data_IF_301762177759
#
_entry.id   IF_301762177759
#
_cell.length_a   1.000
_cell.length_b   1.000
_cell.length_c   1.000
_cell.angle_alpha   90.00
_cell.angle_beta   90.00
_cell.angle_gamma   90.00
#
_symmetry.space_group_name_H-M   'P 1'
#
loop_
_entity.id
_entity.type
_entity.pdbx_description
1 polymer ?
#
# COMPACT_ATOMS: atom_id res chain seq x y z
N UNK A 1 -5.98 30.65 0.10
CA UNK A 1 -5.21 29.88 0.20
C UNK A 1 -4.63 28.77 0.30
N UNK A 2 -4.04 28.95 0.78
CA UNK A 2 -3.25 28.45 1.03
C UNK A 2 -3.78 27.15 1.60
N UNK A 3 -4.77 26.73 1.61
CA UNK A 3 -5.34 25.51 1.55
C UNK A 3 -5.43 24.16 1.23
N UNK A 4 -4.80 24.88 -0.62
CA UNK A 4 -4.39 23.81 -1.57
C UNK A 4 -3.01 23.31 -1.09
N UNK A 5 -2.64 24.47 -0.98
CA UNK A 5 -1.05 24.41 -0.60
C UNK A 5 -0.39 23.39 0.47
N UNK A 6 -1.49 23.44 1.60
CA UNK A 6 -0.95 22.82 2.63
C UNK A 6 -1.67 21.73 2.37
N UNK A 7 -2.34 21.00 1.59
CA UNK A 7 -2.89 19.49 1.52
C UNK A 7 -2.06 19.35 0.65
N UNK A 8 -1.26 19.56 -0.65
CA UNK A 8 -0.17 19.32 -1.25
C UNK A 8 0.98 19.14 -0.06
N UNK A 9 1.63 19.52 0.82
CA UNK A 9 2.35 19.21 1.70
C UNK A 9 2.16 18.70 2.23
N UNK A 10 1.33 18.27 2.69
CA UNK A 10 0.89 16.99 3.98
C UNK A 10 1.03 15.25 3.32
N UNK A 11 0.48 15.18 2.18
CA UNK A 11 0.87 13.98 1.25
C UNK A 11 1.60 13.99 0.98
N UNK A 12 2.95 13.05 0.90
CA UNK A 12 4.13 12.75 1.10
C UNK A 12 4.30 11.30 -0.21
N UNK A 13 4.58 10.93 -1.15
CA UNK A 13 4.57 10.22 -1.66
C UNK A 13 6.38 9.54 -1.06
N UNK A 14 6.36 7.80 -1.13
CA UNK A 14 7.40 7.56 -1.13
C UNK A 14 7.79 6.40 -1.82
N UNK A 15 8.42 6.05 -2.92
CA UNK A 15 8.78 5.19 -2.82
C UNK A 15 10.01 4.04 -2.34
N UNK A 16 9.60 3.20 -1.83
CA UNK A 16 10.58 2.04 -0.49
C UNK A 16 11.46 1.11 -1.23
N UNK A 17 11.16 0.39 -2.28
CA UNK A 17 11.34 -0.29 -2.95
C UNK A 17 10.58 -0.76 -4.08
N UNK A 18 11.15 -1.71 -5.00
CA UNK A 18 10.09 -2.22 -6.28
C UNK A 18 8.55 -2.62 -6.41
N UNK A 19 8.60 -3.03 -5.10
CA UNK A 19 6.93 -3.52 -4.47
C UNK A 19 6.44 -2.57 -3.36
N UNK A 20 6.37 -1.48 -3.16
CA UNK A 20 6.14 -0.36 -2.34
C UNK A 20 6.34 0.63 -2.70
N UNK A 21 4.88 1.55 -2.82
CA UNK A 21 4.85 2.94 -2.65
C UNK A 21 3.71 3.36 -1.50
N UNK A 22 4.33 4.78 -0.80
CA UNK A 22 3.38 4.87 0.61
C UNK A 22 3.60 6.17 0.44
N UNK A 23 2.19 6.44 0.54
CA UNK A 23 2.00 8.00 1.06
C UNK A 23 1.33 8.46 2.08
N UNK A 24 1.68 9.33 2.60
CA UNK A 24 1.60 9.93 3.95
C UNK A 24 0.29 10.95 4.32
N UNK A 25 -0.28 10.49 5.23
CA UNK A 25 -1.15 12.13 5.41
C UNK A 25 -1.34 12.76 6.91
N UNK A 26 -0.65 13.56 7.09
CA UNK A 26 -0.45 13.56 8.32
C UNK A 26 -1.38 14.21 9.43
N UNK A 27 -1.57 13.50 10.35
CA UNK A 27 -2.87 13.63 11.07
C UNK A 27 -4.10 12.76 11.06
N UNK A 28 -4.13 11.90 9.77
CA UNK A 28 -5.00 10.73 9.82
C UNK A 28 -4.26 9.58 10.34
N UNK A 29 -5.44 8.71 11.15
CA UNK A 29 -5.63 7.71 11.96
C UNK A 29 -5.71 6.59 11.43
N UNK A 30 -6.32 6.58 9.99
CA UNK A 30 -6.55 5.83 9.02
C UNK A 30 -5.13 5.17 7.81
N UNK A 31 -5.42 4.00 7.60
CA UNK A 31 -4.48 3.60 6.62
C UNK A 31 -5.35 2.81 5.49
N UNK A 32 -5.07 2.87 4.46
CA UNK A 32 -5.32 1.79 3.06
C UNK A 32 -4.46 1.00 2.87
N UNK A 33 -4.33 -0.24 2.57
CA UNK A 33 -3.59 -1.11 2.42
C UNK A 33 -4.06 -1.60 0.90
N UNK A 34 -3.39 -1.09 -0.15
CA UNK A 34 -4.23 -1.24 -1.90
C UNK A 34 -3.11 -2.72 -2.41
N UNK A 35 -3.43 -3.63 -2.68
CA UNK A 35 -2.69 -4.85 -3.20
C UNK A 35 -3.31 -4.91 -4.60
N UNK A 36 -1.72 -4.49 -5.35
CA UNK A 36 -2.10 -4.50 -6.71
C UNK A 36 -2.57 -6.41 -7.51
N UNK A 37 -3.01 -6.88 -8.68
CA UNK A 37 -3.18 -7.85 -8.96
C UNK A 37 -1.65 -7.47 -10.02
N UNK A 38 -1.80 -8.78 -10.82
CA UNK A 38 -0.13 -8.70 -11.57
C UNK A 38 -0.33 -8.17 -12.65
N UNK A 39 0.66 -6.98 -12.87
CA UNK A 39 0.95 -6.09 -13.86
C UNK A 39 0.50 -6.72 -14.95
N UNK A 40 0.12 -6.23 -16.06
CA UNK A 40 0.33 -6.87 -17.43
C UNK A 40 1.72 -6.35 -18.07
N UNK A 41 2.28 -7.46 -19.05
CA UNK A 41 3.29 -7.23 -19.75
C UNK A 41 3.83 -6.03 -20.62
N UNK A 42 2.29 -5.11 -20.74
CA UNK A 42 2.03 -4.24 -21.13
C UNK A 42 2.38 -2.67 -20.70
N UNK A 43 2.70 -2.82 -19.52
CA UNK A 43 2.63 -1.47 -18.95
C UNK A 43 3.78 -1.93 -17.88
N UNK A 44 4.61 -2.07 -18.24
CA UNK A 44 5.69 -2.47 -16.97
C UNK A 44 5.82 -1.12 -16.34
N UNK A 45 5.90 0.39 -16.71
CA UNK A 45 6.14 1.08 -15.92
C UNK A 45 4.69 1.91 -15.49
N UNK A 46 3.60 1.22 -15.54
CA UNK A 46 2.37 1.36 -14.64
C UNK A 46 2.68 1.03 -13.25
N UNK A 47 2.53 1.86 -12.24
CA UNK A 47 3.05 1.53 -11.01
C UNK A 47 1.98 1.02 -10.54
N UNK A 48 1.38 1.30 -9.23
CA UNK A 48 0.42 0.45 -8.32
C UNK A 48 -1.27 0.31 -8.64
N UNK A 49 -2.12 -0.42 -8.49
CA UNK A 49 -3.01 -0.60 -8.72
C UNK A 49 -3.83 0.46 -7.77
N UNK A 50 -4.67 1.45 -8.00
CA UNK A 50 -6.01 1.92 -7.13
C UNK A 50 -5.17 3.33 -6.70
N UNK A 51 -4.13 3.58 -7.45
CA UNK A 51 -3.28 4.94 -6.93
C UNK A 51 -4.51 6.12 -7.38
N UNK A 52 -4.90 6.06 -8.73
CA UNK A 52 -5.45 7.52 -9.22
C UNK A 52 -6.81 7.23 -8.11
N UNK A 53 -7.18 5.86 -8.10
CA UNK A 53 -9.18 6.15 -7.33
C UNK A 53 -9.02 6.78 -6.37
N UNK A 54 -7.74 6.20 -5.46
CA UNK A 54 -7.76 6.91 -3.50
C UNK A 54 -7.25 7.71 -3.96
N UNK A 55 -7.22 8.59 -4.82
CA UNK A 55 -6.14 10.19 -4.75
C UNK A 55 -6.36 10.95 -3.43
N UNK A 56 -8.17 10.86 -3.93
CA UNK A 56 -8.69 12.02 -3.50
C UNK A 56 -9.02 11.81 -1.96
N UNK A 57 -8.82 10.61 -1.40
CA UNK A 57 -8.65 10.37 0.06
C UNK A 57 -7.57 10.75 0.54
N UNK A 58 -7.85 11.58 2.18
CA UNK A 58 -6.54 12.24 2.78
C UNK A 58 -6.29 11.18 4.09
N UNK A 59 -6.12 9.62 3.98
CA UNK A 59 -5.77 9.01 4.72
C UNK A 59 -4.21 8.06 4.46
N UNK A 60 -3.61 8.27 4.93
CA UNK A 60 -2.09 6.99 4.96
C UNK A 60 -2.52 5.80 3.91
N UNK A 61 -1.59 5.32 3.06
CA UNK A 61 -1.79 4.82 2.17
C UNK A 61 -0.25 3.77 1.78
N UNK A 62 -0.50 2.74 1.85
CA UNK A 62 0.76 1.56 1.01
C UNK A 62 -0.09 0.83 0.19
N UNK A 63 0.79 0.86 -0.93
CA UNK A 63 0.55 -0.02 -2.52
C UNK A 63 1.47 -0.98 -2.29
N UNK A 64 0.99 -1.79 -2.49
CA UNK A 64 1.88 -3.34 -2.74
C UNK A 64 1.93 -3.43 -4.26
N UNK A 65 2.45 -4.02 -5.00
CA UNK A 65 2.48 -5.00 -6.00
C UNK A 65 3.47 -5.88 -6.12
N UNK A 66 3.60 -7.64 -6.21
CA UNK A 66 4.09 -8.42 -6.43
C UNK A 66 4.72 -9.01 -7.94
N UNK A 67 5.45 -8.38 -8.11
CA UNK A 67 6.30 -8.12 -9.33
C UNK A 67 6.90 -10.16 -10.04
N UNK A 68 6.73 -10.64 -8.46
CA UNK A 68 7.05 -11.89 -8.62
C UNK A 68 6.37 -13.20 -9.09
N UNK A 69 5.36 -12.35 -9.36
CA UNK A 69 3.69 -13.20 -9.67
C UNK A 69 3.56 -14.50 -8.91
N UNK A 70 3.53 -14.28 -7.48
CA UNK A 70 3.42 -15.56 -6.75
C UNK A 70 2.94 -15.30 -5.80
N UNK A 71 1.46 -14.58 -5.78
CA UNK A 71 0.54 -14.26 -4.87
C UNK A 71 0.71 -13.93 -3.81
N UNK A 72 1.62 -13.04 -3.85
CA UNK A 72 2.63 -12.51 -2.42
C UNK A 72 2.77 -13.47 -1.47
N UNK A 73 3.07 -14.84 -1.77
CA UNK A 73 3.91 -15.61 -0.96
C UNK A 73 5.09 -15.31 -0.66
N UNK A 74 5.87 -14.89 -2.05
CA UNK A 74 7.44 -14.46 -1.73
C UNK A 74 7.49 -13.39 -1.24
N UNK A 75 6.23 -13.19 -0.62
CA UNK A 75 6.52 -11.36 -0.09
C UNK A 75 6.51 -10.22 -1.16
N UNK A 76 7.11 -9.12 -0.67
CA UNK A 76 6.33 -7.88 -1.90
C UNK A 76 8.33 -7.43 -2.25
N UNK A 77 8.67 -7.21 -3.15
CA UNK A 77 10.29 -6.98 -3.47
C UNK A 77 10.41 -5.94 -3.11
N UNK A 78 12.23 -6.06 -2.16
CA UNK A 78 12.16 -4.86 -1.95
C UNK A 78 11.65 -4.74 -0.20
N UNK A 79 10.35 -5.36 0.52
CA UNK A 79 10.09 -5.30 1.61
C UNK A 79 10.14 -6.72 2.88
N UNK A 80 9.90 -7.79 1.79
CA UNK A 80 9.33 -8.63 2.64
C UNK A 80 10.00 -10.10 1.86
N UNK A 81 10.31 -11.16 2.66
CA UNK A 81 10.40 -12.56 1.42
C UNK A 81 9.14 -13.75 1.66
N UNK A 82 8.24 -12.99 2.95
CA UNK A 82 6.84 -14.10 2.93
C UNK A 82 5.86 -13.10 3.44
N UNK A 83 4.75 -14.02 3.32
CA UNK A 83 3.32 -13.24 4.08
C UNK A 83 3.72 -12.56 5.58
N UNK A 84 4.35 -13.25 6.21
CA UNK A 84 4.37 -13.27 7.36
C UNK A 84 5.16 -11.55 7.45
N UNK A 85 6.73 -11.82 6.88
CA UNK A 85 6.91 -10.59 6.61
C UNK A 85 6.01 -9.83 6.13
N UNK A 86 5.43 -9.47 5.15
CA UNK A 86 4.49 -8.57 4.63
C UNK A 86 3.38 -7.75 5.52
N UNK A 87 3.41 -8.70 6.50
CA UNK A 87 2.10 -8.32 7.22
C UNK A 87 2.72 -7.90 8.67
N UNK A 88 4.41 -8.43 8.83
CA UNK A 88 4.80 -7.08 10.20
C UNK A 88 5.15 -6.12 9.19
N UNK A 89 5.42 -5.87 8.38
CA UNK A 89 5.68 -4.63 7.84
C UNK A 89 4.50 -4.01 8.41
N UNK A 90 3.31 -4.32 7.61
CA UNK A 90 2.14 -3.58 7.74
C UNK A 90 1.82 -2.93 9.02
N UNK A 91 1.96 -4.30 10.28
CA UNK A 91 1.93 -3.91 11.72
C UNK A 91 2.77 -3.31 12.44
N UNK A 92 3.91 -2.74 11.71
CA UNK A 92 4.91 -1.78 12.03
C UNK A 92 4.15 -0.43 11.56
N UNK A 93 3.87 -0.41 10.95
CA UNK A 93 3.37 1.05 10.03
C UNK A 93 2.17 1.59 10.69
N UNK A 94 1.55 0.67 11.46
CA UNK A 94 0.14 0.54 11.86
C UNK A 94 0.64 1.52 13.16
N UNK A 95 2.03 0.65 14.06
CA UNK A 95 2.29 1.16 15.28
C UNK A 95 2.98 2.53 15.63
N UNK A 96 3.76 2.88 14.64
CA UNK A 96 4.34 3.83 14.00
C UNK A 96 3.53 5.14 13.91
N UNK A 97 2.66 5.18 13.48
CA UNK A 97 1.67 6.13 12.99
C UNK A 97 0.40 6.23 13.59
N UNK A 98 0.25 5.43 14.55
CA UNK A 98 -0.76 5.63 15.67
C UNK A 98 -2.05 5.12 14.55
N UNK A 99 -1.78 4.32 13.65
CA UNK A 99 -3.24 4.13 13.30
C UNK A 99 -4.42 3.57 13.60
N UNK A 100 -5.61 3.58 14.15
CA UNK A 100 -6.59 3.32 14.81
C UNK A 100 -7.83 2.29 13.83
N UNK A 101 -7.47 2.79 12.16
CA UNK A 101 -8.41 1.99 11.60
C UNK A 101 -7.96 1.61 10.03
N UNK A 102 -7.57 0.37 10.07
CA UNK A 102 -6.70 -0.13 8.33
C UNK A 102 -8.03 -0.62 7.52
N UNK A 103 -8.03 -0.57 6.15
CA UNK A 103 -9.26 -0.68 5.44
C UNK A 103 -7.88 -1.86 4.42
N UNK A 104 -8.09 -3.10 4.33
CA UNK A 104 -6.82 -3.63 2.54
C UNK A 104 -8.04 -4.21 1.79
N UNK A 105 -7.44 -3.29 0.49
CA UNK A 105 -8.26 -3.65 -0.65
C UNK A 105 -7.78 -4.38 -1.69
N UNK A 106 -8.16 -4.75 -3.05
CA UNK A 106 -6.68 -5.79 -3.94
C UNK A 106 -8.38 -5.88 -5.01
N UNK A 107 -7.25 -6.45 -6.06
CA UNK A 107 -7.89 -7.11 -7.02
C UNK A 107 -7.24 -8.21 -7.69
N UNK A 108 -7.86 -9.11 -7.66
CA UNK A 108 -7.19 -10.78 -8.37
C UNK A 108 -6.09 -11.01 -7.22
N UNK A 109 -5.03 -11.64 -7.38
CA UNK A 109 -4.20 -12.08 -6.72
C UNK A 109 -4.16 -10.90 -5.43
N UNK A 110 -4.47 -9.36 -5.59
CA UNK A 110 -4.14 -8.97 -4.64
C UNK A 110 -5.34 -8.94 -3.90
N UNK A 111 -6.30 -8.93 -4.42
CA UNK A 111 -7.83 -9.40 -3.11
C UNK A 111 -7.34 -10.51 -2.71
N UNK A 112 -7.12 -11.44 -3.21
CA UNK A 112 -6.48 -12.83 -2.26
C UNK A 112 -5.32 -12.30 -1.05
N UNK A 113 -4.52 -11.79 -1.46
CA UNK A 113 -3.82 -10.65 -0.57
C UNK A 113 -4.06 -10.05 0.43
N UNK A 114 -5.10 -9.36 0.28
CA UNK A 114 -5.89 -8.22 0.96
C UNK A 114 -6.64 -9.04 1.83
N UNK A 115 -6.97 -10.23 1.69
CA UNK A 115 -7.73 -10.93 2.63
C UNK A 115 -6.63 -11.52 3.51
N UNK A 116 -5.80 -12.35 2.77
CA UNK A 116 -4.54 -13.13 3.90
C UNK A 116 -3.81 -12.40 4.70
N UNK A 117 -3.42 -10.93 4.36
CA UNK A 117 -2.91 -10.22 4.98
C UNK A 117 -3.26 -9.55 5.76
N UNK A 118 -4.97 -9.54 5.45
CA UNK A 118 -6.00 -8.71 6.92
C UNK A 118 -6.30 -9.51 8.15
N UNK A 119 -6.19 -10.80 7.64
CA UNK A 119 -6.36 -11.89 8.64
C UNK A 119 -5.41 -12.03 9.36
N UNK A 120 -4.06 -11.50 9.28
CA UNK A 120 -2.85 -11.61 10.19
C UNK A 120 -2.87 -10.31 10.95
N UNK A 121 -3.54 -9.42 10.60
CA UNK A 121 -3.70 -8.26 11.39
C UNK A 121 -4.58 -8.16 12.19
#
# INVERSE_FOLDING_TARGET
MQTLDLKAATVTNEEIGEGLSAAWEEGSAELLVAFSGFATRYRPWESFHFMGLTRKYPVNKLFFRDTKQAWYHQGVPGVSTNVDETAAYIASVIAERSVKRTVAIGVSAGGYAALIHGWLL
#
